data_IF_690492377015
#
_entry.id   IF_690492377015
#
_cell.length_a   1.000
_cell.length_b   1.000
_cell.length_c   1.000
_cell.angle_alpha   90.00
_cell.angle_beta   90.00
_cell.angle_gamma   90.00
#
_symmetry.space_group_name_H-M   'P 1'
#
loop_
_entity.id
_entity.type
_entity.pdbx_description
1 polymer ?
#
# COMPACT_ATOMS: atom_id res chain seq x y z
N UNK A 1 -4.85 11.15 -14.65
CA UNK A 1 -4.89 10.59 -13.29
C UNK A 1 -4.92 9.83 -13.27
N UNK A 2 -6.00 8.52 -13.79
CA UNK A 2 -6.32 7.36 -13.42
C UNK A 2 -4.98 6.38 -13.98
N UNK A 3 -4.98 6.82 -15.14
CA UNK A 3 -3.39 5.70 -15.85
C UNK A 3 -2.23 5.65 -14.56
N UNK A 4 -1.99 6.22 -13.78
CA UNK A 4 -1.54 6.27 -12.41
C UNK A 4 -1.18 5.21 -11.49
N UNK A 5 -2.67 5.41 -10.82
CA UNK A 5 -3.53 4.46 -9.88
C UNK A 5 -3.98 3.02 -10.17
N UNK A 6 -4.30 3.04 -11.92
CA UNK A 6 -4.58 2.01 -12.34
C UNK A 6 -2.88 1.14 -12.38
N UNK A 7 -1.66 1.60 -12.93
CA UNK A 7 -0.53 1.08 -12.75
C UNK A 7 -0.13 0.70 -11.37
N UNK A 8 -0.27 1.30 -10.33
CA UNK A 8 0.29 1.59 -9.00
C UNK A 8 -0.30 0.32 -8.34
N UNK A 9 -1.92 0.15 -8.84
CA UNK A 9 -2.59 -0.72 -8.73
C UNK A 9 -2.42 -2.17 -9.31
N UNK A 10 -1.99 -2.48 -9.90
CA UNK A 10 -1.73 -3.29 -10.68
C UNK A 10 0.06 -3.94 -10.22
N UNK A 11 1.11 -3.33 -9.89
CA UNK A 11 1.62 -3.23 -9.39
C UNK A 11 2.19 -3.95 -7.89
N UNK A 12 0.77 -2.89 -7.03
CA UNK A 12 0.52 -3.68 -5.57
C UNK A 12 0.05 -5.45 -5.62
N UNK A 13 -0.84 -5.48 -6.76
CA UNK A 13 -1.66 -7.06 -6.73
C UNK A 13 -0.51 -8.08 -7.30
N UNK A 14 0.65 -7.59 -7.77
CA UNK A 14 1.28 -8.63 -7.89
C UNK A 14 2.44 -8.87 -6.50
N UNK A 15 2.35 -7.53 -5.56
CA UNK A 15 3.34 -7.95 -4.59
C UNK A 15 2.46 -8.46 -3.29
N UNK A 16 0.73 -7.75 -3.19
CA UNK A 16 0.00 -8.99 -2.30
C UNK A 16 -1.47 -8.73 -3.21
N UNK A 17 -1.70 -9.99 -3.37
CA UNK A 17 -2.99 -10.29 -4.10
C UNK A 17 -3.99 -9.87 -3.26
N UNK A 18 -4.05 -10.04 -1.67
CA UNK A 18 -5.13 -10.07 -1.01
C UNK A 18 -5.44 -8.10 -1.01
N UNK A 19 -4.58 -7.03 -1.29
CA UNK A 19 -5.07 -5.92 -1.02
C UNK A 19 -6.21 -5.51 -1.81
N UNK A 20 -7.18 -4.40 -0.84
CA UNK A 20 -8.39 -4.03 -0.67
C UNK A 20 -8.25 -2.98 -1.28
N UNK A 21 -8.74 -2.85 -3.23
CA UNK A 21 -8.43 -1.99 -4.09
C UNK A 21 -9.40 -0.76 -3.75
N UNK A 22 -10.34 -0.09 -3.10
CA UNK A 22 -11.19 0.85 -2.79
C UNK A 22 -10.22 1.98 -1.65
N UNK A 23 -9.33 1.12 -0.69
CA UNK A 23 -8.99 1.34 0.25
C UNK A 23 -7.46 1.90 -0.44
N UNK A 24 -7.09 2.22 -1.75
CA UNK A 24 -5.39 2.28 -2.00
C UNK A 24 -5.80 4.28 -2.37
N UNK A 25 -4.98 4.66 -0.96
CA UNK A 25 -4.56 6.21 -1.68
C UNK A 25 -3.21 6.62 -1.85
N UNK A 26 -2.82 7.12 -2.91
CA UNK A 26 -1.73 7.94 -3.54
C UNK A 26 -2.09 8.99 -2.81
N UNK A 27 -0.96 9.54 -2.01
CA UNK A 27 -0.58 10.48 -0.79
C UNK A 27 0.28 10.94 -1.87
N UNK A 28 1.30 10.77 -2.83
CA UNK A 28 2.02 11.46 -3.10
C UNK A 28 2.64 10.68 -4.48
N UNK A 29 2.98 10.98 -5.57
CA UNK A 29 3.56 10.99 -6.87
C UNK A 29 4.61 11.31 -7.46
N UNK A 30 5.48 11.33 -8.15
CA UNK A 30 6.68 11.66 -8.95
C UNK A 30 6.17 11.12 -10.36
N UNK A 31 6.16 11.44 -11.75
CA UNK A 31 7.06 11.05 -12.53
C UNK A 31 8.17 11.12 -13.44
N UNK A 32 9.06 10.29 -13.75
CA UNK A 32 9.73 10.60 -14.41
C UNK A 32 9.95 10.38 -15.72
N UNK A 33 10.70 10.47 -17.22
CA UNK A 33 11.10 9.82 -18.31
C UNK A 33 10.67 8.94 -17.94
N UNK A 34 11.30 7.60 -17.35
CA UNK A 34 11.22 6.53 -17.27
C UNK A 34 10.83 5.48 -16.23
N UNK A 35 10.24 5.93 -15.44
CA UNK A 35 9.77 5.41 -14.39
C UNK A 35 8.35 6.68 -13.31
N UNK A 36 7.41 6.09 -12.51
CA UNK A 36 7.01 6.67 -11.45
C UNK A 36 7.31 6.12 -9.92
N UNK A 37 7.91 7.14 -9.03
CA UNK A 37 7.83 6.82 -7.93
C UNK A 37 6.38 7.19 -7.43
N UNK A 38 5.73 6.73 -6.37
CA UNK A 38 4.61 6.54 -5.79
C UNK A 38 4.90 6.21 -4.33
N UNK A 39 3.78 6.83 -3.56
CA UNK A 39 3.88 6.74 -2.23
C UNK A 39 2.31 6.78 -1.63
N UNK A 40 2.22 5.99 -1.18
CA UNK A 40 0.55 5.87 -0.17
C UNK A 40 0.55 5.21 0.57
N UNK A 41 -1.32 4.62 0.72
CA UNK A 41 -1.00 3.79 1.81
C UNK A 41 -2.72 2.95 1.11
N UNK A 42 -2.55 1.49 1.65
CA UNK A 42 -3.82 0.64 1.15
C UNK A 42 -3.79 -0.43 2.09
N UNK A 43 -5.25 -0.77 2.30
CA UNK A 43 -5.38 -2.46 3.33
C UNK A 43 -5.59 -3.26 2.68
N UNK A 44 -5.43 -4.54 3.15
CA UNK A 44 -5.56 -6.01 3.11
C UNK A 44 -6.12 -6.80 4.51
N UNK A 45 -6.34 -8.10 3.99
CA UNK A 45 -7.25 -8.72 5.10
C UNK A 45 -6.25 -8.70 6.46
N UNK A 46 -5.24 -8.00 6.29
CA UNK A 46 -3.96 -8.44 8.02
C UNK A 46 -4.16 -7.05 8.65
N UNK A 47 -4.14 -5.98 7.95
CA UNK A 47 -4.01 -4.39 8.38
C UNK A 47 -3.64 -3.75 7.35
N UNK A 48 -3.43 -2.16 7.69
CA UNK A 48 -2.92 -0.82 7.12
C UNK A 48 -1.56 -1.13 6.87
N UNK A 49 -1.19 -0.56 5.58
CA UNK A 49 0.37 -0.69 5.06
C UNK A 49 0.35 0.81 4.49
N UNK A 50 1.08 1.22 4.46
CA UNK A 50 2.09 2.06 3.80
C UNK A 50 3.29 1.60 2.43
N UNK A 51 2.99 2.19 1.26
CA UNK A 51 3.86 2.20 1.04
C UNK A 51 4.83 2.87 -0.32
N UNK A 52 6.24 2.62 -0.19
CA UNK A 52 6.96 3.63 -1.55
C UNK A 52 7.30 2.89 -2.32
N UNK A 53 6.86 2.74 -3.51
CA UNK A 53 7.45 2.08 -4.74
C UNK A 53 7.91 2.57 -5.68
N UNK A 54 8.90 2.20 -6.65
CA UNK A 54 9.08 2.77 -7.85
C UNK A 54 9.34 1.95 -9.19
N UNK A 55 7.95 1.96 -10.05
CA UNK A 55 8.04 1.23 -10.81
C UNK A 55 8.11 1.73 -12.48
N UNK A 56 8.98 1.11 -13.54
CA UNK A 56 8.94 1.67 -14.86
C UNK A 56 7.57 1.96 -15.38
N UNK A 57 7.63 2.42 -16.71
CA UNK A 57 5.89 2.26 -17.39
C UNK A 57 5.31 1.36 -18.05
N UNK A 58 6.77 -0.08 -18.04
CA UNK A 58 5.32 -1.28 -17.86
C UNK A 58 5.08 -1.58 -16.80
N UNK A 59 5.74 -1.41 -15.85
CA UNK A 59 4.77 -1.92 -13.76
C UNK A 59 6.01 -2.82 -13.76
N UNK A 60 7.65 -2.56 -14.51
CA UNK A 60 8.34 -3.35 -13.52
C UNK A 60 8.50 -2.41 -12.11
N UNK A 61 8.53 -3.41 -11.51
CA UNK A 61 9.70 -3.15 -9.64
C UNK A 61 10.97 -2.43 -10.01
N UNK A 62 11.00 -1.30 -9.33
CA UNK A 62 12.51 -0.97 -9.33
C UNK A 62 12.76 -0.93 -7.62
N UNK A 63 11.89 -0.17 -6.93
CA UNK A 63 12.13 -0.45 -5.48
C UNK A 63 10.79 -0.66 -4.75
N UNK A 64 10.75 -1.36 -3.76
CA UNK A 64 9.54 -1.84 -2.62
C UNK A 64 10.10 -1.86 -1.75
N UNK A 65 9.23 -0.71 -0.86
CA UNK A 65 8.81 -0.36 0.64
C UNK A 65 7.67 -0.72 0.67
N UNK A 66 7.49 -1.74 1.38
CA UNK A 66 5.98 -2.03 2.55
C UNK A 66 6.07 -1.91 3.87
N UNK A 67 5.08 -1.19 4.48
CA UNK A 67 5.53 -1.51 6.04
C UNK A 67 4.30 -1.52 6.66
N UNK A 68 3.49 -2.45 7.69
CA UNK A 68 2.46 -2.67 7.88
C UNK A 68 2.31 -1.37 9.41
N UNK A 69 1.53 -0.47 9.00
CA UNK A 69 1.55 0.96 10.11
C UNK A 69 0.61 0.62 11.54
N UNK A 70 -0.50 -0.29 10.87
CA UNK A 70 -1.74 -0.97 11.73
C UNK A 70 -2.17 -2.44 11.30
N UNK A 71 -2.26 -3.38 12.63
CA UNK A 71 -3.04 -4.14 12.57
C UNK A 71 -4.73 -4.05 12.37
N UNK A 72 -5.08 -4.64 11.77
CA UNK A 72 -6.93 -4.56 11.71
C UNK A 72 -7.29 -4.91 12.88
N UNK A 73 -6.76 -5.51 13.80
CA UNK A 73 -7.54 -5.82 15.49
C UNK A 73 -6.67 -4.80 16.69
N UNK A 74 -5.85 -4.13 15.86
CA UNK A 74 -4.82 -3.62 17.03
C UNK A 74 -5.66 -3.06 18.53
N UNK A 75 -6.99 -2.03 17.98
CA UNK A 75 -7.80 -1.94 18.87
C UNK A 75 -8.20 -2.88 20.14
N UNK A 76 -9.15 -3.81 19.46
CA UNK A 76 -9.59 -5.34 20.05
C UNK A 76 -8.75 -6.25 20.88
N UNK A 77 -7.15 -5.98 20.25
CA UNK A 77 -6.16 -6.53 21.39
C UNK A 77 -5.76 -5.48 21.98
N UNK A 78 -5.44 -4.33 22.19
CA UNK A 78 -5.18 -3.54 23.12
C UNK A 78 -5.98 -3.28 24.31
N UNK A 79 -7.47 -3.79 23.55
CA UNK A 79 -8.80 -3.59 24.85
C UNK A 79 -8.88 -5.05 25.52
N UNK A 80 -8.12 -5.98 25.08
CA UNK A 80 -7.93 -7.47 25.79
C UNK A 80 -6.83 -7.27 26.97
N UNK A 81 -5.93 -6.85 26.45
CA UNK A 81 -4.90 -6.55 27.63
C UNK A 81 -5.03 -5.68 28.45
N UNK A 82 -5.71 -4.26 27.93
CA UNK A 82 -6.01 -3.13 29.40
C UNK A 82 -7.04 -3.89 30.45
N UNK A 83 -8.24 -4.17 29.58
CA UNK A 83 -9.66 -4.65 30.26
C UNK A 83 -9.43 -6.69 31.17
N UNK A 84 -8.14 -6.98 30.73
CA UNK A 84 -7.62 -8.15 31.34
C UNK A 84 -7.25 -7.39 32.71
N UNK A 85 -8.48 -7.00 33.80
CA UNK A 85 -8.09 -6.71 34.94
C UNK A 85 -8.85 -7.67 36.40
#
# INVERSE_FOLDING_TARGET
MDDVRSLTLKVLRSIDPDIIEDTLQIKYYQSFKDRFDVFGEFQNKIGLFEFAISFDKKGNLKRKHINMISPKNLRSDLEKKIYKK
#
